data_IF_930545373602
#
_entry.id   IF_930545373602
#
_cell.length_a   1.000
_cell.length_b   1.000
_cell.length_c   1.000
_cell.angle_alpha   90.00
_cell.angle_beta   90.00
_cell.angle_gamma   90.00
#
_symmetry.space_group_name_H-M   'P 1'
#
loop_
_entity.id
_entity.type
_entity.pdbx_description
1 polymer ?
#
# COMPACT_ATOMS: atom_id res chain seq x y z
N UNK A 1 -49.83 15.59 -38.96
CA UNK A 1 -49.75 16.61 -38.16
C UNK A 1 -49.06 15.63 -36.80
N UNK A 2 -48.00 16.05 -36.38
CA UNK A 2 -47.47 15.22 -34.98
C UNK A 2 -47.34 13.69 -34.60
N UNK A 3 -46.22 12.92 -34.45
CA UNK A 3 -44.84 13.08 -33.61
C UNK A 3 -43.53 11.75 -33.30
N UNK A 4 -43.12 11.82 -33.79
CA UNK A 4 -42.25 10.75 -33.82
C UNK A 4 -42.10 10.14 -32.51
N UNK A 5 -41.82 8.54 -32.32
CA UNK A 5 -41.20 8.66 -31.08
C UNK A 5 -40.61 6.95 -31.09
N UNK A 6 -39.16 7.18 -31.81
CA UNK A 6 -38.12 6.72 -32.00
C UNK A 6 -37.78 5.80 -30.08
N UNK A 7 -37.97 4.40 -30.14
CA UNK A 7 -37.88 3.91 -29.34
C UNK A 7 -36.23 3.39 -29.26
N UNK A 8 -35.24 4.75 -28.58
CA UNK A 8 -33.71 4.57 -28.99
C UNK A 8 -33.55 3.80 -27.63
N UNK A 9 -33.19 2.54 -27.85
CA UNK A 9 -32.84 1.17 -27.03
C UNK A 9 -31.48 2.05 -26.89
N UNK A 10 -31.41 2.86 -25.90
CA UNK A 10 -29.80 3.27 -24.91
C UNK A 10 -29.34 1.72 -24.69
N UNK A 11 -28.91 1.55 -25.22
CA UNK A 11 -27.93 0.72 -24.36
C UNK A 11 -26.79 1.38 -23.55
N UNK A 12 -27.26 1.68 -22.52
CA UNK A 12 -26.22 1.77 -21.39
C UNK A 12 -25.21 0.39 -21.02
N UNK A 13 -24.63 0.33 -22.00
CA UNK A 13 -23.26 -0.28 -21.67
C UNK A 13 -22.83 0.99 -20.47
N UNK A 14 -23.16 0.14 -19.35
CA UNK A 14 -22.62 0.43 -18.11
C UNK A 14 -20.66 0.28 -18.35
N UNK A 15 -19.99 0.37 -19.17
CA UNK A 15 -18.63 0.45 -18.87
C UNK A 15 -18.34 0.36 -17.40
N UNK A 16 -18.47 -0.72 -16.83
CA UNK A 16 -17.71 -0.73 -15.54
C UNK A 16 -16.25 -0.83 -15.85
N UNK A 17 -15.72 0.56 -15.77
CA UNK A 17 -14.25 0.38 -15.73
C UNK A 17 -13.92 -0.71 -15.53
N UNK A 18 -13.26 -1.74 -16.54
CA UNK A 18 -12.57 -2.81 -16.52
C UNK A 18 -11.71 -1.82 -15.86
N UNK A 19 -11.13 -2.69 -14.41
CA UNK A 19 -10.63 -1.82 -13.31
C UNK A 19 -9.45 -1.96 -13.91
N UNK A 20 -8.85 -0.60 -13.74
CA UNK A 20 -7.51 -0.64 -14.53
C UNK A 20 -6.53 -0.97 -13.87
N UNK A 21 -5.24 -1.17 -14.58
CA UNK A 21 -4.28 -1.71 -14.03
C UNK A 21 -3.57 -0.50 -13.35
N UNK A 22 -2.63 -1.17 -12.62
CA UNK A 22 -2.08 -0.11 -11.79
C UNK A 22 -1.52 1.21 -12.22
N UNK A 23 -2.06 2.15 -11.40
CA UNK A 23 -1.50 3.17 -11.54
C UNK A 23 0.01 3.74 -12.32
N UNK A 24 0.06 4.80 -13.41
CA UNK A 24 1.12 4.82 -13.56
C UNK A 24 2.94 5.12 -12.83
N UNK A 25 2.21 5.41 -11.68
CA UNK A 25 3.49 5.88 -10.55
C UNK A 25 3.65 4.79 -9.99
N UNK A 26 2.72 3.79 -9.58
CA UNK A 26 3.20 2.33 -9.53
C UNK A 26 3.83 1.78 -10.20
N UNK A 27 3.44 1.39 -11.69
CA UNK A 27 4.55 0.93 -12.71
C UNK A 27 5.87 1.25 -12.95
N UNK A 28 5.67 2.59 -12.48
CA UNK A 28 7.39 3.44 -12.62
C UNK A 28 7.97 2.97 -11.33
N UNK A 29 7.56 3.44 -10.10
CA UNK A 29 8.02 2.86 -9.16
C UNK A 29 8.90 1.54 -9.08
N UNK A 30 8.00 0.15 -9.48
CA UNK A 30 8.59 -0.61 -9.98
C UNK A 30 9.72 -0.94 -10.50
N UNK A 31 9.29 -0.03 -11.95
CA UNK A 31 11.01 -0.33 -12.99
C UNK A 31 12.24 0.57 -12.69
N UNK A 32 11.80 1.65 -11.30
CA UNK A 32 12.97 2.29 -10.72
C UNK A 32 13.36 1.65 -9.62
N UNK A 33 13.17 0.96 -9.06
CA UNK A 33 13.15 0.20 -7.77
C UNK A 33 14.89 -0.64 -8.02
N UNK A 34 15.26 -1.18 -9.11
CA UNK A 34 16.84 -1.47 -9.14
C UNK A 34 17.55 -0.33 -8.89
N UNK A 35 17.08 0.68 -9.95
CA UNK A 35 18.35 1.47 -9.49
C UNK A 35 18.29 2.55 -8.45
N UNK A 36 17.25 2.88 -7.77
CA UNK A 36 16.78 3.53 -6.59
C UNK A 36 18.12 2.08 -5.62
N UNK A 37 17.62 1.09 -5.46
CA UNK A 37 18.32 -0.03 -4.87
C UNK A 37 19.95 0.36 -4.60
N UNK A 38 20.49 1.25 -5.84
CA UNK A 38 22.18 1.10 -6.15
C UNK A 38 22.55 2.57 -5.77
N UNK A 39 21.67 4.00 -5.62
CA UNK A 39 21.42 4.92 -5.35
C UNK A 39 21.40 5.83 -4.08
N UNK A 40 20.22 4.65 -3.23
CA UNK A 40 19.93 5.44 -2.42
C UNK A 40 20.76 5.62 -0.95
N UNK A 41 21.24 6.92 -0.73
CA UNK A 41 22.18 7.46 0.38
C UNK A 41 21.66 6.66 1.57
N UNK A 42 23.01 6.38 2.33
CA UNK A 42 22.98 5.91 3.50
C UNK A 42 22.24 6.27 4.29
N UNK A 43 22.34 7.97 4.83
CA UNK A 43 21.64 8.61 5.32
C UNK A 43 20.01 8.76 5.19
N UNK A 44 19.25 7.65 4.31
CA UNK A 44 18.06 7.86 4.24
C UNK A 44 17.58 6.62 5.21
N UNK A 45 18.35 5.88 5.28
CA UNK A 45 18.49 4.34 6.00
C UNK A 45 18.37 5.18 7.56
N UNK A 46 19.71 5.40 7.54
CA UNK A 46 19.61 6.26 9.28
C UNK A 46 18.32 6.95 9.71
N UNK A 47 17.82 8.05 9.11
CA UNK A 47 16.59 8.70 9.28
C UNK A 47 15.16 8.18 9.61
N UNK A 48 15.61 6.75 9.02
CA UNK A 48 14.59 5.30 9.08
C UNK A 48 14.41 4.97 10.27
N UNK A 49 15.53 4.53 10.99
CA UNK A 49 16.38 3.45 12.01
C UNK A 49 16.24 2.56 11.89
N UNK A 50 17.12 1.86 10.59
CA UNK A 50 17.25 0.70 9.75
C UNK A 50 18.22 0.30 9.85
N UNK A 51 18.64 -0.45 10.58
CA UNK A 51 19.96 -1.13 10.86
C UNK A 51 20.12 -2.65 9.44
N UNK A 52 19.01 -2.60 8.89
CA UNK A 52 19.20 -4.08 8.13
C UNK A 52 18.16 -3.33 6.78
N UNK A 53 18.75 -2.88 5.77
CA UNK A 53 17.86 -2.16 4.83
C UNK A 53 17.55 -2.61 3.85
N UNK A 54 18.33 -4.24 3.51
CA UNK A 54 17.72 -5.32 2.83
C UNK A 54 16.42 -6.00 3.08
N UNK A 55 16.38 -6.13 3.97
CA UNK A 55 15.24 -7.26 5.12
C UNK A 55 13.57 -6.94 5.63
N UNK A 56 14.12 -5.35 6.19
CA UNK A 56 12.84 -4.57 6.59
C UNK A 56 12.24 -3.67 5.70
N UNK A 57 10.63 -3.20 5.70
CA UNK A 57 9.89 -2.91 5.20
C UNK A 57 10.38 -1.18 5.12
N UNK A 58 11.14 -0.80 5.97
CA UNK A 58 11.88 0.48 6.36
C UNK A 58 12.96 0.95 5.22
N UNK A 59 13.44 -0.36 4.94
CA UNK A 59 14.83 -0.65 4.51
C UNK A 59 14.04 -0.23 2.86
N UNK A 60 13.01 -0.92 2.23
CA UNK A 60 12.38 -0.87 1.27
C UNK A 60 11.88 0.74 1.03
N UNK A 61 11.48 1.62 1.76
CA UNK A 61 10.53 3.06 2.06
C UNK A 61 11.95 3.87 1.69
N UNK A 62 13.57 3.59 2.54
CA UNK A 62 14.39 4.44 2.25
C UNK A 62 14.49 4.58 1.21
N UNK A 63 14.26 3.48 0.38
CA UNK A 63 15.02 3.75 -1.41
C UNK A 63 13.87 3.99 -2.29
N UNK A 64 12.30 3.79 -1.83
CA UNK A 64 11.08 4.04 -2.35
C UNK A 64 10.35 5.61 -2.88
N UNK A 65 11.00 5.92 -1.44
CA UNK A 65 10.75 7.39 -1.48
C UNK A 65 11.27 8.58 -1.97
N UNK A 66 12.42 8.13 -3.29
CA UNK A 66 12.92 8.97 -3.91
C UNK A 66 11.75 9.28 -5.24
N UNK A 67 11.43 8.18 -5.38
CA UNK A 67 10.13 7.61 -6.85
C UNK A 67 8.79 7.92 -6.55
N UNK A 68 8.66 7.45 -5.16
CA UNK A 68 6.96 7.89 -4.98
C UNK A 68 7.11 8.24 -3.50
N UNK A 69 7.10 9.02 -2.52
CA UNK A 69 7.04 9.35 -1.36
C UNK A 69 5.23 9.02 -0.88
N UNK A 70 5.53 9.15 0.93
CA UNK A 70 3.78 8.72 1.21
C UNK A 70 2.92 10.06 0.76
N UNK A 71 2.90 11.43 0.77
CA UNK A 71 2.80 12.32 0.39
C UNK A 71 1.56 12.51 -1.15
N UNK A 72 2.90 11.92 -1.85
CA UNK A 72 2.58 11.81 -3.51
C UNK A 72 1.85 10.45 -3.57
N UNK A 73 1.94 9.27 -2.57
CA UNK A 73 1.09 8.09 -2.77
C UNK A 73 -0.20 8.23 -2.04
N UNK A 74 -0.38 9.01 -0.99
CA UNK A 74 -1.82 9.43 -0.84
C UNK A 74 -2.49 10.60 -2.05
N UNK A 75 -2.26 11.21 -2.75
CA UNK A 75 -2.14 12.06 -4.04
C UNK A 75 -2.60 10.85 -5.34
N UNK A 76 -1.81 9.66 -5.36
CA UNK A 76 -2.14 8.84 -6.22
C UNK A 76 -3.36 7.87 -6.19
N UNK A 77 -3.59 7.60 -4.51
CA UNK A 77 -4.09 6.66 -4.07
C UNK A 77 -5.91 7.61 -4.09
N UNK A 78 -5.55 8.64 -3.64
CA UNK A 78 -6.71 9.65 -3.47
C UNK A 78 -7.23 9.39 -2.30
N UNK A 79 -6.87 8.37 -1.30
CA UNK A 79 -6.82 8.30 0.12
C UNK A 79 -5.96 8.68 1.09
N UNK A 80 -6.06 9.43 2.06
CA UNK A 80 -5.17 9.36 3.40
C UNK A 80 -4.26 8.43 3.74
N UNK A 81 -3.35 7.76 3.93
CA UNK A 81 -2.57 6.11 4.56
C UNK A 81 -2.93 6.26 5.87
N UNK A 82 -2.91 7.51 6.67
CA UNK A 82 -3.03 7.03 7.84
C UNK A 82 -4.64 8.12 8.81
N UNK A 83 -5.13 8.06 9.09
CA UNK A 83 -6.37 8.68 9.72
C UNK A 83 -6.32 9.54 11.18
N UNK A 84 -5.09 8.56 11.63
CA UNK A 84 -4.75 9.09 13.05
C UNK A 84 -3.27 8.36 12.92
N UNK A 85 -2.22 9.19 14.47
CA UNK A 85 -1.29 8.47 15.01
C UNK A 85 -0.16 9.86 14.89
N UNK A 86 1.09 9.49 15.03
CA UNK A 86 2.26 10.46 15.10
C UNK A 86 2.42 10.97 13.48
N UNK A 87 2.24 9.99 12.38
CA UNK A 87 2.79 10.18 10.86
C UNK A 87 1.92 11.51 10.60
N UNK A 88 2.64 12.83 10.18
CA UNK A 88 2.08 13.91 9.47
C UNK A 88 2.39 13.99 8.27
N UNK A 89 1.49 14.48 7.37
CA UNK A 89 2.35 15.31 6.13
C UNK A 89 3.35 14.38 5.19
N UNK A 90 2.70 12.91 5.28
CA UNK A 90 3.43 12.03 4.42
C UNK A 90 4.80 11.73 5.28
N UNK A 91 5.35 12.00 6.40
CA UNK A 91 6.36 11.71 7.04
C UNK A 91 6.16 10.86 8.29
N UNK A 92 6.82 9.82 8.13
CA UNK A 92 7.01 8.53 9.44
C UNK A 92 7.95 9.29 10.38
N UNK A 93 7.24 9.54 11.81
CA UNK A 93 7.53 9.72 12.92
C UNK A 93 7.68 8.79 13.72
N UNK A 94 8.92 7.88 13.97
CA UNK A 94 9.46 6.58 14.30
C UNK A 94 10.33 6.65 15.63
N UNK A 95 9.72 7.92 16.54
CA UNK A 95 10.37 8.34 17.65
C UNK A 95 9.13 8.24 18.79
N UNK A 96 8.20 8.52 18.64
CA UNK A 96 6.97 8.29 19.53
C UNK A 96 6.88 6.42 19.27
N UNK A 97 7.00 6.05 20.87
CA UNK A 97 7.09 4.65 21.56
C UNK A 97 5.43 4.51 21.95
N UNK A 98 4.55 5.36 22.44
CA UNK A 98 3.33 5.47 22.74
C UNK A 98 2.05 5.59 21.88
N UNK A 99 2.39 5.36 20.85
CA UNK A 99 1.53 5.61 19.24
C UNK A 99 2.09 5.11 17.98
N UNK A 100 1.43 4.38 17.16
CA UNK A 100 1.06 4.36 15.88
C UNK A 100 0.54 4.63 14.55
N UNK A 101 0.95 4.48 13.55
CA UNK A 101 0.09 4.96 12.41
C UNK A 101 -1.13 3.93 12.05
N UNK A 102 -2.60 4.82 12.57
CA UNK A 102 -3.60 4.14 11.87
C UNK A 102 -4.42 4.13 10.70
N UNK A 103 -3.27 2.95 10.20
CA UNK A 103 -3.76 2.93 8.50
C UNK A 103 -5.29 3.35 7.95
N UNK A 104 -5.37 4.49 6.95
CA UNK A 104 -6.94 4.10 6.74
C UNK A 104 -7.71 2.39 6.05
N UNK A 105 -8.54 2.53 6.27
CA UNK A 105 -9.11 0.89 5.52
C UNK A 105 -8.81 1.47 3.81
N UNK A 106 -9.70 2.27 3.30
CA UNK A 106 -10.07 2.74 2.05
C UNK A 106 -8.69 2.83 1.16
N UNK A 107 -7.88 3.08 1.64
CA UNK A 107 -5.93 3.04 1.25
C UNK A 107 -5.52 1.55 1.34
N UNK A 108 -5.66 1.00 2.24
CA UNK A 108 -5.41 -0.63 2.34
C UNK A 108 -5.88 -1.35 1.08
N UNK A 109 -7.55 -1.04 1.16
CA UNK A 109 -8.29 -1.76 -0.06
C UNK A 109 -7.52 -1.06 -1.79
N UNK A 110 -7.48 -0.26 -1.62
CA UNK A 110 -6.66 0.61 -2.71
C UNK A 110 -5.46 0.04 -3.17
N UNK A 111 -4.64 0.17 -1.95
CA UNK A 111 -3.62 -0.77 -2.45
C UNK A 111 -3.10 -2.46 -2.60
N UNK A 112 -4.20 -2.65 -1.90
CA UNK A 112 -4.70 -4.65 -2.86
C UNK A 112 -5.18 -4.30 -3.70
N UNK A 113 -5.92 -3.83 -4.25
CA UNK A 113 -6.10 -3.48 -5.97
C UNK A 113 -5.10 -3.07 -7.13
N UNK A 114 -4.05 -2.63 -6.50
CA UNK A 114 -3.14 -1.67 -7.64
C UNK A 114 -1.78 -1.45 -7.29
N UNK A 115 -1.47 -1.77 -5.94
CA UNK A 115 -0.26 -1.93 -5.30
C UNK A 115 0.91 -2.76 -6.26
N UNK A 116 0.45 -3.80 -7.28
CA UNK A 116 0.83 -5.17 -7.78
C UNK A 116 0.61 -5.11 -9.58
N UNK A 117 1.41 -4.35 -9.86
CA UNK A 117 1.24 -4.53 -11.37
C UNK A 117 1.36 -5.47 -12.38
N UNK A 118 1.16 -5.67 -13.33
CA UNK A 118 0.63 -7.01 -13.90
C UNK A 118 -0.33 -8.11 -13.53
N UNK A 119 -1.61 -7.42 -13.08
CA UNK A 119 -2.06 -8.63 -12.04
C UNK A 119 -2.79 -8.80 -13.18
N UNK A 120 -3.75 -7.94 -14.61
CA UNK A 120 -4.38 -8.27 -15.75
C UNK A 120 -3.18 -8.65 -16.41
N UNK A 121 -2.27 -7.44 -17.15
CA UNK A 121 -1.39 -7.54 -17.90
C UNK A 121 -0.01 -8.63 -17.98
N UNK A 122 -0.51 -9.34 -18.84
CA UNK A 122 1.02 -11.07 -18.72
C UNK A 122 2.29 -10.14 -19.46
N UNK A 123 1.95 -9.25 -20.26
CA UNK A 123 3.37 -9.13 -20.72
C UNK A 123 4.33 -7.91 -19.61
N UNK A 124 3.12 -6.98 -18.68
CA UNK A 124 3.94 -6.54 -17.75
C UNK A 124 4.40 -7.26 -16.63
N UNK A 125 3.71 -8.48 -16.08
CA UNK A 125 4.14 -9.17 -15.54
C UNK A 125 5.31 -10.07 -15.68
N UNK A 126 5.40 -10.12 -17.24
CA UNK A 126 7.08 -10.61 -17.54
C UNK A 126 7.72 -9.79 -17.23
N UNK A 127 7.68 -8.49 -17.47
CA UNK A 127 8.70 -7.71 -17.49
C UNK A 127 9.25 -7.42 -16.20
N UNK A 128 8.35 -7.34 -15.05
CA UNK A 128 8.29 -6.63 -13.94
C UNK A 128 8.56 -7.88 -12.74
N UNK A 129 8.77 -8.95 -13.24
CA UNK A 129 9.34 -10.42 -13.06
C UNK A 129 10.55 -10.63 -12.09
N UNK A 130 11.02 -10.22 -12.95
CA UNK A 130 13.04 -10.18 -11.66
C UNK A 130 12.89 -8.61 -11.16
N UNK A 131 12.19 -8.10 -10.85
CA UNK A 131 12.07 -6.87 -9.92
C UNK A 131 11.59 -7.22 -8.60
N UNK A 132 10.10 -7.96 -8.73
CA UNK A 132 9.77 -8.74 -7.52
C UNK A 132 10.84 -9.75 -6.93
N UNK A 133 11.47 -10.74 -8.15
CA UNK A 133 11.98 -12.03 -7.19
C UNK A 133 13.29 -10.98 -6.92
N UNK A 134 14.05 -10.30 -6.76
CA UNK A 134 14.95 -9.88 -6.46
C UNK A 134 14.90 -8.80 -5.41
N UNK A 135 13.49 -7.63 -5.66
CA UNK A 135 13.88 -6.80 -4.54
C UNK A 135 12.84 -7.61 -3.15
N UNK A 136 11.72 -8.12 -3.76
CA UNK A 136 10.02 -7.89 -3.39
C UNK A 136 9.83 -9.10 -2.39
N UNK A 137 10.08 -10.43 -3.45
CA UNK A 137 10.10 -12.18 -3.11
C UNK A 137 10.07 -12.34 -1.77
N UNK A 138 11.33 -12.29 -1.49
CA UNK A 138 11.67 -13.17 0.17
C UNK A 138 10.95 -11.84 1.07
N UNK A 139 10.92 -10.34 1.51
CA UNK A 139 9.71 -10.02 2.05
C UNK A 139 8.23 -10.50 2.10
N UNK A 140 8.16 -9.74 1.02
CA UNK A 140 6.74 -11.00 0.40
C UNK A 140 5.92 -12.12 1.16
N UNK A 141 7.30 -12.80 1.08
CA UNK A 141 6.95 -14.67 1.72
C UNK A 141 7.05 -14.70 3.06
N UNK A 142 7.97 -13.95 3.52
CA UNK A 142 8.13 -13.74 5.08
C UNK A 142 6.57 -13.39 5.49
N UNK A 143 6.08 -12.26 5.54
CA UNK A 143 4.89 -11.56 5.97
C UNK A 143 3.91 -12.92 5.52
N UNK A 144 3.69 -13.35 4.13
CA UNK A 144 2.89 -14.31 3.99
C UNK A 144 3.03 -15.78 5.02
N UNK A 145 3.98 -15.80 5.08
CA UNK A 145 4.07 -17.33 6.50
C UNK A 145 3.83 -16.33 7.74
N UNK A 146 4.17 -15.41 8.26
CA UNK A 146 3.52 -14.52 9.35
C UNK A 146 1.81 -14.89 9.35
N UNK A 147 1.49 -14.14 8.38
CA UNK A 147 -0.02 -14.68 8.17
C UNK A 147 -0.35 -16.02 8.41
N UNK A 148 0.08 -16.90 7.88
CA UNK A 148 -0.29 -18.56 7.49
C UNK A 148 0.02 -18.84 8.85
N UNK A 149 1.00 -18.44 9.94
CA UNK A 149 1.66 -19.39 11.28
C UNK A 149 0.36 -18.66 12.28
N UNK A 150 -0.14 -17.50 12.01
CA UNK A 150 -0.91 -16.84 13.31
C UNK A 150 -2.64 -17.39 12.65
N UNK A 151 -3.04 -17.49 11.46
CA UNK A 151 -4.21 -18.15 11.02
C UNK A 151 -4.60 -19.64 11.47
N UNK A 152 -3.17 -20.25 11.60
CA UNK A 152 -2.82 -21.61 12.06
C UNK A 152 -3.22 -21.25 13.44
N UNK A 153 -3.42 -20.08 13.84
CA UNK A 153 -3.13 -20.74 15.88
C UNK A 153 -4.44 -19.91 16.21
N UNK A 154 -5.56 -20.51 15.91
CA UNK A 154 -6.70 -19.29 16.50
C UNK A 154 -6.52 -19.12 18.04
N UNK A 155 -5.96 -19.39 19.09
CA UNK A 155 -6.06 -18.83 20.38
C UNK A 155 -4.89 -17.51 20.22
N UNK A 156 -3.61 -18.24 19.23
CA UNK A 156 -2.83 -16.30 18.98
C UNK A 156 -3.25 -15.77 18.50
N UNK A 157 -3.91 -15.90 17.47
CA UNK A 157 -4.98 -14.67 16.83
C UNK A 157 -5.92 -13.82 17.47
N UNK A 158 -6.89 -14.53 18.21
CA UNK A 158 -7.68 -13.90 18.83
C UNK A 158 -6.83 -12.91 19.97
N UNK A 159 -6.47 -13.59 21.03
CA UNK A 159 -5.75 -12.33 22.03
C UNK A 159 -5.11 -11.49 21.04
N UNK A 160 -4.29 -11.42 19.68
CA UNK A 160 -3.30 -10.65 19.09
C UNK A 160 -4.50 -9.87 18.93
N UNK A 161 -6.13 -10.14 17.84
CA UNK A 161 -6.65 -9.22 17.98
C UNK A 161 -7.51 -8.39 19.14
N UNK A 162 -7.78 -9.35 19.85
CA UNK A 162 -8.16 -8.55 21.30
C UNK A 162 -7.27 -7.73 21.97
N UNK A 163 -6.12 -7.62 22.09
CA UNK A 163 -5.18 -7.02 22.32
C UNK A 163 -5.08 -5.42 21.51
N UNK A 164 -5.11 -5.37 19.84
CA UNK A 164 -5.54 -4.42 18.99
C UNK A 164 -6.32 -3.77 19.44
N UNK A 165 -7.84 -4.31 19.58
CA UNK A 165 -8.75 -3.78 19.83
C UNK A 165 -8.93 -2.84 20.93
N UNK A 166 -8.71 -3.26 21.77
CA UNK A 166 -8.33 -3.09 23.48
C UNK A 166 -7.09 -1.59 23.59
N UNK A 167 -6.38 -1.15 22.39
CA UNK A 167 -5.30 -0.11 21.96
C UNK A 167 -6.45 0.78 21.56
N UNK A 168 -7.27 0.65 20.37
CA UNK A 168 -7.63 0.89 20.12
C UNK A 168 -8.89 1.93 20.31
N UNK A 169 -9.63 1.28 21.93
CA UNK A 169 -10.81 1.68 22.01
C UNK A 169 -10.18 2.34 23.34
N UNK A 170 -8.77 2.36 23.93
CA UNK A 170 -8.36 3.16 24.94
C UNK A 170 -7.98 4.35 24.29
N UNK A 171 -7.82 4.64 23.34
CA UNK A 171 -7.19 6.07 22.11
C UNK A 171 -9.19 6.28 22.08
N UNK A 172 -9.66 7.22 22.25
CA UNK A 172 -11.14 7.74 22.21
C UNK A 172 -11.01 8.12 20.91
N UNK A 173 -11.64 8.17 20.00
CA UNK A 173 -12.16 8.56 18.68
C UNK A 173 -12.45 9.95 19.03
N UNK A 174 -11.49 11.15 18.66
CA UNK A 174 -11.31 12.21 18.07
C UNK A 174 -11.56 12.94 16.76
N UNK A 175 -12.78 11.60 16.04
CA UNK A 175 -12.86 11.82 14.86
C UNK A 175 -14.14 11.93 14.56
N UNK A 176 -15.17 11.69 15.87
CA UNK A 176 -16.32 12.23 14.73
C UNK A 176 -16.65 13.19 14.94
N UNK A 177 -16.18 14.77 14.83
CA UNK A 177 -16.38 15.54 13.88
C UNK A 177 -16.59 15.95 12.69
#
# INVERSE_FOLDING_TARGET
>A
MMLFMRWLCILVILELPLLAESPKQIVELWRTLPKLAKTTPDQAYKKLNTWLPELGLRGLYAKTQFALNLAQLEKVSGHKIFLAGPHKEGQLNLNVRSDFGHYNPEFLKWGEANGIPGLKDAKLRKELQPVYEKFLRSRARSFYAAHKNLHANPKRLQRATEKYNDLMAAEKPSFAM
#
